data_IF_286670553171
#
_entry.id   IF_286670553171
#
_cell.length_a   1.000
_cell.length_b   1.000
_cell.length_c   1.000
_cell.angle_alpha   90.00
_cell.angle_beta   90.00
_cell.angle_gamma   90.00
#
_symmetry.space_group_name_H-M   'P 1'
#
loop_
_entity.id
_entity.type
_entity.pdbx_description
1 polymer ?
#
# COMPACT_ATOMS: atom_id res chain seq x y z
N UNK A 1 -82.25 -11.63 10.65
CA UNK A 1 -81.75 -11.73 9.82
C UNK A 1 -81.37 -11.10 8.58
N UNK A 2 -81.89 -10.31 8.41
CA UNK A 2 -81.95 -9.33 7.17
C UNK A 2 -81.08 -8.46 7.51
N UNK A 3 -81.45 -7.78 8.86
CA UNK A 3 -80.57 -6.49 9.29
C UNK A 3 -78.76 -7.15 9.61
N UNK A 4 -78.68 -8.27 9.78
CA UNK A 4 -76.99 -8.69 10.00
C UNK A 4 -76.60 -8.69 8.39
N UNK A 5 -77.23 -9.53 7.92
CA UNK A 5 -76.60 -9.74 6.19
C UNK A 5 -76.05 -8.41 5.33
N UNK A 6 -77.02 -7.52 5.81
CA UNK A 6 -76.80 -5.98 5.43
C UNK A 6 -75.69 -5.24 6.14
N UNK A 7 -75.41 -5.64 7.40
CA UNK A 7 -73.86 -4.45 7.84
C UNK A 7 -72.89 -5.66 7.33
N UNK A 8 -72.87 -7.19 7.17
CA UNK A 8 -71.72 -7.72 6.81
C UNK A 8 -71.42 -7.53 5.56
N UNK A 9 -71.98 -7.19 4.24
CA UNK A 9 -71.95 -6.75 2.96
C UNK A 9 -71.35 -5.85 3.27
N UNK A 10 -72.08 -4.48 3.98
CA UNK A 10 -71.60 -2.89 4.12
C UNK A 10 -69.91 -3.02 4.58
N UNK A 11 -69.59 -3.66 5.98
CA UNK A 11 -68.36 -3.86 6.27
C UNK A 11 -67.61 -4.95 5.00
N UNK A 12 -67.95 -5.88 4.75
CA UNK A 12 -67.14 -6.34 3.45
C UNK A 12 -66.90 -5.18 2.07
N UNK A 13 -67.47 -4.50 2.12
CA UNK A 13 -67.59 -3.14 1.14
C UNK A 13 -66.32 -2.66 1.51
N UNK A 14 -66.59 -1.65 2.47
CA UNK A 14 -65.34 -0.90 2.84
C UNK A 14 -64.36 -1.37 3.91
N UNK A 15 -64.64 -2.50 3.69
CA UNK A 15 -62.83 -3.49 3.58
C UNK A 15 -62.42 -3.64 2.67
N UNK A 16 -63.33 -4.15 1.21
CA UNK A 16 -62.47 -3.81 0.00
C UNK A 16 -62.28 -2.17 -0.13
N UNK A 17 -62.53 -1.43 -0.17
CA UNK A 17 -62.57 -0.11 -0.76
C UNK A 17 -61.43 0.23 0.32
N UNK A 18 -61.39 0.12 1.15
CA UNK A 18 -60.03 0.64 2.30
C UNK A 18 -58.75 -0.19 1.87
N UNK A 19 -58.80 -1.73 0.79
CA UNK A 19 -57.98 -2.63 0.30
C UNK A 19 -57.64 -1.82 -0.97
N UNK A 20 -58.70 -1.27 -2.27
CA UNK A 20 -58.57 -1.16 -3.21
C UNK A 20 -57.90 0.92 -3.28
N UNK A 21 -57.97 1.57 -2.30
CA UNK A 21 -57.33 2.92 -1.78
C UNK A 21 -55.87 2.07 -1.13
N UNK A 22 -55.63 1.69 -0.55
CA UNK A 22 -54.27 1.40 0.39
C UNK A 22 -53.29 0.32 -0.47
N UNK A 23 -53.61 -0.19 -2.16
CA UNK A 23 -52.84 -0.47 -2.44
C UNK A 23 -51.83 0.38 -3.83
N UNK A 24 -52.44 1.18 -4.39
CA UNK A 24 -51.77 2.28 -4.80
C UNK A 24 -50.64 3.17 -4.15
N UNK A 25 -51.00 3.12 -2.55
CA UNK A 25 -50.39 4.08 -1.72
C UNK A 25 -49.12 3.23 -0.74
N UNK A 26 -49.42 2.15 -0.95
CA UNK A 26 -48.08 1.25 -0.75
C UNK A 26 -47.10 0.81 -1.49
N UNK A 27 -46.94 0.87 -2.86
CA UNK A 27 -46.48 0.80 -3.97
C UNK A 27 -45.22 2.18 -4.19
N UNK A 28 -45.96 3.49 -3.63
CA UNK A 28 -45.03 4.94 -3.37
C UNK A 28 -44.24 5.25 -2.11
N UNK A 29 -43.86 4.48 -1.41
CA UNK A 29 -43.45 4.44 -0.07
C UNK A 29 -41.79 4.12 -0.01
N UNK A 30 -41.44 5.28 0.63
CA UNK A 30 -39.83 5.33 0.73
C UNK A 30 -39.19 4.64 1.73
N UNK A 31 -40.00 3.89 2.87
CA UNK A 31 -39.54 3.15 4.31
C UNK A 31 -40.68 2.33 4.58
N UNK A 32 -40.44 0.95 5.30
CA UNK A 32 -41.05 0.22 5.86
C UNK A 32 -41.62 0.62 6.83
N UNK A 33 -41.68 1.78 7.83
CA UNK A 33 -42.15 2.47 9.03
C UNK A 33 -43.49 3.50 8.02
N UNK A 34 -43.34 3.51 7.36
CA UNK A 34 -44.89 5.18 6.89
C UNK A 34 -45.60 4.03 6.29
N UNK A 35 -45.02 3.07 5.53
CA UNK A 35 -46.12 2.03 4.99
C UNK A 35 -46.87 1.33 6.13
N UNK A 36 -45.75 0.33 7.08
CA UNK A 36 -46.53 0.03 8.43
C UNK A 36 -48.00 1.02 9.04
N UNK A 37 -47.35 2.68 9.08
CA UNK A 37 -48.45 3.51 9.58
C UNK A 37 -49.37 3.70 9.05
N UNK A 38 -49.46 3.70 7.82
CA UNK A 38 -50.36 3.77 6.94
C UNK A 38 -51.69 2.47 6.75
N UNK A 39 -51.09 1.32 7.05
CA UNK A 39 -51.58 -0.10 7.55
C UNK A 39 -52.29 0.11 8.60
N UNK A 40 -52.38 0.51 9.15
CA UNK A 40 -51.98 0.86 10.60
C UNK A 40 -53.45 1.52 11.26
N UNK A 41 -53.57 2.71 10.55
CA UNK A 41 -54.33 3.49 10.50
C UNK A 41 -55.67 3.79 9.42
N UNK A 42 -55.46 3.08 8.38
CA UNK A 42 -56.38 2.47 7.53
C UNK A 42 -56.97 1.20 8.15
N UNK A 43 -56.73 0.25 8.36
CA UNK A 43 -56.94 -0.50 9.40
C UNK A 43 -58.05 -0.47 11.02
N UNK A 44 -57.46 0.80 11.61
CA UNK A 44 -58.02 1.16 13.05
C UNK A 44 -57.23 0.56 14.25
N UNK A 45 -55.88 0.08 13.54
CA UNK A 45 -55.04 -0.63 14.60
C UNK A 45 -54.91 0.48 15.29
N UNK A 46 -53.93 -0.21 17.08
CA UNK A 46 -53.66 0.58 17.46
C UNK A 46 -52.05 0.61 17.62
N UNK A 47 -52.10 -0.74 17.22
CA UNK A 47 -50.49 -0.92 17.07
C UNK A 47 -50.31 -2.03 15.54
N UNK A 48 -49.08 -1.86 14.95
CA UNK A 48 -48.89 -2.76 14.38
C UNK A 48 -47.09 -2.93 14.30
N UNK A 49 -46.98 -3.72 14.05
CA UNK A 49 -45.19 -4.58 13.90
C UNK A 49 -45.11 -5.35 12.60
N UNK A 50 -43.68 -5.37 12.33
CA UNK A 50 -43.45 -6.33 11.35
C UNK A 50 -41.80 -7.11 12.08
N UNK A 51 -41.87 -8.41 11.79
CA UNK A 51 -40.52 -8.99 12.14
C UNK A 51 -40.13 -9.89 10.93
N UNK A 52 -38.72 -9.41 10.44
CA UNK A 52 -38.23 -10.27 9.30
C UNK A 52 -37.39 -10.62 9.54
N UNK A 53 -36.85 -12.13 9.49
CA UNK A 53 -35.64 -12.84 9.52
C UNK A 53 -34.17 -12.17 8.93
N UNK A 54 -33.18 -11.65 9.19
CA UNK A 54 -32.39 -11.45 8.28
C UNK A 54 -31.05 -12.84 8.10
N UNK A 55 -29.91 -12.87 7.66
CA UNK A 55 -29.25 -14.16 6.97
C UNK A 55 -28.81 -14.67 7.99
N UNK A 56 -28.70 -13.82 9.79
CA UNK A 56 -28.23 -14.45 10.90
C UNK A 56 -28.66 -15.10 11.44
N UNK A 57 -30.41 -15.49 11.22
CA UNK A 57 -31.43 -15.64 11.66
C UNK A 57 -32.00 -14.72 12.81
N UNK A 58 -31.92 -13.71 13.27
CA UNK A 58 -31.89 -12.81 13.88
C UNK A 58 -33.15 -11.89 13.30
N UNK A 59 -34.01 -11.64 14.16
CA UNK A 59 -35.09 -10.86 13.58
C UNK A 59 -35.09 -9.43 13.46
N UNK A 60 -35.24 -8.56 12.69
CA UNK A 60 -35.41 -7.43 12.48
C UNK A 60 -36.97 -7.03 12.70
N UNK A 61 -36.76 -5.97 13.55
CA UNK A 61 -38.41 -5.64 14.30
C UNK A 61 -38.87 -4.33 13.78
N UNK A 62 -39.67 -4.20 12.77
CA UNK A 62 -40.15 -2.42 13.06
C UNK A 62 -41.80 -2.47 13.06
N UNK A 63 -42.05 -0.78 14.16
CA UNK A 63 -42.88 -1.18 14.40
C UNK A 63 -43.91 0.26 14.74
N UNK A 64 -44.88 0.61 14.65
CA UNK A 64 -46.00 1.43 14.63
C UNK A 64 -46.69 1.66 15.10
N UNK A 65 -47.23 2.95 15.86
CA UNK A 65 -48.85 3.18 17.15
C UNK A 65 -48.78 3.69 18.03
N UNK A 66 -49.72 3.71 19.12
CA UNK A 66 -49.38 4.41 19.86
C UNK A 66 -49.05 3.79 20.95
N UNK A 67 -48.75 2.71 21.10
CA UNK A 67 -47.89 1.31 21.92
C UNK A 67 -46.92 1.40 21.43
N UNK A 68 -45.63 1.74 21.97
CA UNK A 68 -44.56 1.29 21.84
C UNK A 68 -43.93 -0.13 22.08
N UNK A 69 -43.16 -0.50 20.88
CA UNK A 69 -42.75 -2.20 20.71
C UNK A 69 -41.25 -2.19 20.53
N UNK A 70 -40.64 -2.97 21.27
CA UNK A 70 -39.13 -2.98 20.89
C UNK A 70 -38.95 -4.19 20.66
N UNK A 71 -37.89 -4.54 19.63
CA UNK A 71 -37.65 -5.77 18.89
C UNK A 71 -37.61 -7.03 20.07
N UNK A 72 -36.92 -6.89 21.36
CA UNK A 72 -36.91 -7.89 22.71
C UNK A 72 -38.17 -8.21 22.27
N UNK A 73 -39.10 -7.88 22.48
CA UNK A 73 -40.24 -7.83 22.95
C UNK A 73 -41.19 -8.35 21.98
N UNK A 74 -40.55 -8.45 20.67
CA UNK A 74 -41.62 -8.98 19.64
C UNK A 74 -40.77 -10.76 19.51
N UNK A 75 -39.60 -10.34 20.05
CA UNK A 75 -38.41 -11.61 19.66
C UNK A 75 -39.39 -12.48 20.95
N UNK A 76 -39.33 -12.01 21.87
CA UNK A 76 -39.68 -12.75 23.25
C UNK A 76 -41.19 -13.47 22.70
N UNK A 77 -41.92 -12.54 22.66
CA UNK A 77 -43.90 -12.88 22.47
C UNK A 77 -43.79 -14.14 20.90
N UNK A 78 -42.98 -14.57 20.34
CA UNK A 78 -42.59 -15.05 19.40
C UNK A 78 -41.73 -16.62 19.73
N UNK A 79 -41.54 -16.14 21.03
CA UNK A 79 -40.60 -17.52 21.21
C UNK A 79 -41.22 -18.05 22.06
N UNK A 80 -42.06 -17.24 23.21
CA UNK A 80 -42.95 -17.61 24.21
C UNK A 80 -44.75 -18.10 24.29
N UNK A 81 -45.30 -18.08 22.71
CA UNK A 81 -46.17 -17.98 22.72
C UNK A 81 -46.76 -20.22 21.99
N UNK A 82 -47.87 -20.34 21.93
CA UNK A 82 -48.12 -21.54 21.13
C UNK A 82 -47.70 -21.84 19.45
N UNK A 83 -47.53 -20.17 19.31
CA UNK A 83 -46.86 -20.16 17.56
C UNK A 83 -45.49 -21.22 17.21
N UNK A 84 -44.64 -21.22 18.69
CA UNK A 84 -43.49 -22.58 18.36
C UNK A 84 -43.75 -23.91 18.35
N UNK A 85 -45.18 -24.10 19.03
CA UNK A 85 -45.80 -25.29 19.04
C UNK A 85 -46.21 -25.95 18.19
N UNK A 86 -47.33 -24.86 17.22
CA UNK A 86 -47.85 -25.08 15.91
C UNK A 86 -47.73 -23.98 14.54
N UNK A 87 -46.21 -23.57 14.47
CA UNK A 87 -45.94 -22.82 13.61
C UNK A 87 -45.51 -23.72 12.10
N UNK A 88 -46.27 -25.09 12.43
CA UNK A 88 -46.15 -25.25 10.86
C UNK A 88 -47.69 -25.36 10.17
N UNK A 89 -48.45 -25.27 10.60
CA UNK A 89 -50.05 -25.72 9.92
C UNK A 89 -50.94 -24.14 9.67
N UNK A 90 -50.66 -22.83 10.27
CA UNK A 90 -50.89 -21.66 10.26
C UNK A 90 -50.16 -20.65 9.49
N UNK A 91 -51.47 -19.89 8.60
CA UNK A 91 -51.12 -18.61 8.30
C UNK A 91 -51.66 -17.56 8.81
N UNK A 92 -52.26 -17.60 9.63
CA UNK A 92 -53.08 -16.59 10.47
C UNK A 92 -53.80 -16.58 11.70
N UNK A 93 -53.20 -15.99 12.96
CA UNK A 93 -54.39 -15.90 13.94
C UNK A 93 -54.71 -15.43 14.22
N UNK A 94 -55.93 -15.42 14.28
CA UNK A 94 -56.79 -14.06 15.54
C UNK A 94 -56.93 -13.88 16.54
N UNK A 95 -57.16 -13.10 17.84
CA UNK A 95 -57.40 -13.27 19.02
C UNK A 95 -58.92 -12.25 18.76
N UNK A 96 -59.47 -12.36 19.43
CA UNK A 96 -61.10 -11.78 19.84
C UNK A 96 -61.05 -11.32 20.80
N UNK A 97 -60.45 -10.94 21.98
CA UNK A 97 -60.36 -10.81 23.54
C UNK A 97 -59.14 -10.99 24.49
N UNK A 98 -58.70 -10.13 24.63
CA UNK A 98 -57.87 -10.18 25.86
C UNK A 98 -56.26 -10.32 25.53
N UNK A 99 -55.98 -9.97 24.30
CA UNK A 99 -54.83 -10.45 23.49
C UNK A 99 -53.37 -9.99 24.08
N UNK A 100 -53.92 -8.47 24.91
CA UNK A 100 -53.19 -7.80 25.19
C UNK A 100 -52.44 -8.13 26.65
N UNK A 101 -53.43 -8.56 27.58
CA UNK A 101 -53.14 -9.17 28.89
C UNK A 101 -52.37 -10.72 28.81
N UNK A 102 -53.22 -11.12 27.59
CA UNK A 102 -52.58 -13.00 27.68
C UNK A 102 -51.10 -13.14 27.11
N UNK A 103 -50.91 -12.34 26.40
CA UNK A 103 -49.44 -12.34 25.67
C UNK A 103 -48.56 -11.47 25.97
N UNK A 104 -48.99 -9.69 26.07
CA UNK A 104 -48.31 -9.25 26.05
C UNK A 104 -48.05 -8.13 27.52
N UNK A 105 -48.72 -8.65 28.54
CA UNK A 105 -48.95 -8.01 29.77
C UNK A 105 -47.27 -8.26 30.97
N UNK A 106 -47.10 -9.65 30.65
CA UNK A 106 -45.71 -9.85 30.91
C UNK A 106 -44.48 -9.28 31.03
N UNK A 107 -44.59 -8.82 29.68
CA UNK A 107 -43.51 -8.34 29.04
C UNK A 107 -43.60 -5.91 29.46
N UNK A 108 -45.04 -5.67 28.56
CA UNK A 108 -44.98 -4.34 28.74
C UNK A 108 -46.55 -4.30 29.45
N UNK A 109 -46.61 -3.38 30.71
CA UNK A 109 -48.47 -2.86 30.41
C UNK A 109 -49.56 -2.41 30.11
N UNK A 110 -48.78 -1.66 29.15
CA UNK A 110 -49.31 -0.73 27.71
C UNK A 110 -49.80 -1.59 27.25
N UNK A 111 -49.49 -2.96 26.81
CA UNK A 111 -50.12 -3.83 26.00
C UNK A 111 -51.31 -4.51 26.55
N UNK A 112 -52.01 -4.36 28.02
CA UNK A 112 -53.16 -4.90 28.23
C UNK A 112 -53.85 -4.26 27.84
N UNK A 113 -53.93 -2.79 26.95
CA UNK A 113 -55.06 -2.24 26.53
C UNK A 113 -55.78 -2.97 25.07
N UNK A 114 -54.37 -3.96 24.46
CA UNK A 114 -55.15 -4.57 23.20
C UNK A 114 -56.27 -5.78 23.66
N UNK A 115 -57.32 -5.56 22.97
CA UNK A 115 -58.63 -6.53 22.85
C UNK A 115 -58.20 -7.57 21.99
N UNK A 116 -58.10 -7.05 20.93
CA UNK A 116 -57.81 -7.94 19.64
C UNK A 116 -56.92 -8.00 18.98
N UNK A 117 -56.24 -8.94 18.13
CA UNK A 117 -55.41 -8.52 17.37
C UNK A 117 -55.49 -9.95 15.95
N UNK A 118 -54.58 -9.63 14.97
CA UNK A 118 -53.67 -10.46 13.86
C UNK A 118 -52.84 -10.69 14.20
N UNK A 119 -52.16 -11.81 13.61
CA UNK A 119 -51.10 -11.79 13.32
C UNK A 119 -50.88 -12.65 11.95
N UNK A 120 -50.17 -12.66 11.08
CA UNK A 120 -49.95 -13.35 10.07
C UNK A 120 -48.51 -13.84 9.80
N UNK A 121 -48.43 -14.91 9.51
CA UNK A 121 -47.26 -15.51 8.60
C UNK A 121 -46.31 -14.81 7.69
N UNK A 122 -45.12 -14.36 7.36
CA UNK A 122 -44.72 -14.05 5.99
C UNK A 122 -43.75 -14.99 5.51
N UNK A 123 -44.14 -15.65 4.19
CA UNK A 123 -43.82 -16.61 4.05
C UNK A 123 -43.40 -16.63 2.71
N UNK A 124 -41.59 -16.80 2.72
CA UNK A 124 -40.85 -16.75 0.71
C UNK A 124 -41.61 -17.89 -0.32
N UNK A 125 -41.17 -17.51 -1.78
CA UNK A 125 -41.45 -18.49 -2.41
C UNK A 125 -41.50 -19.72 -1.95
N UNK A 126 -40.12 -19.61 -1.23
CA UNK A 126 -39.71 -21.32 -1.39
C UNK A 126 -40.32 -22.14 -0.23
N UNK A 127 -41.47 -21.36 0.47
CA UNK A 127 -42.50 -21.71 1.50
C UNK A 127 -41.69 -21.88 2.80
N UNK A 128 -40.68 -21.32 2.86
CA UNK A 128 -40.14 -20.95 4.23
C UNK A 128 -40.69 -19.53 4.95
N UNK A 129 -40.35 -19.86 6.43
CA UNK A 129 -40.74 -18.51 7.21
C UNK A 129 -40.06 -17.72 6.91
N UNK A 130 -39.96 -16.10 6.56
CA UNK A 130 -39.61 -15.55 6.16
C UNK A 130 -39.29 -14.06 7.09
N UNK A 131 -40.75 -14.27 8.38
CA UNK A 131 -41.01 -13.71 9.02
C UNK A 131 -42.82 -13.27 9.54
N UNK A 132 -43.09 -12.15 10.48
CA UNK A 132 -44.63 -12.52 10.87
C UNK A 132 -44.61 -10.63 10.78
N UNK A 133 -45.82 -10.59 10.79
CA UNK A 133 -46.57 -9.60 10.55
C UNK A 133 -47.80 -9.18 11.68
N UNK A 134 -48.04 -8.27 12.24
CA UNK A 134 -48.94 -8.05 13.54
C UNK A 134 -49.70 -6.80 13.97
N UNK A 135 -51.44 -7.22 13.95
CA UNK A 135 -52.02 -5.66 13.81
C UNK A 135 -52.69 -6.20 15.72
N UNK A 136 -52.37 -5.05 16.30
CA UNK A 136 -53.51 -4.97 17.13
C UNK A 136 -54.56 -3.52 17.76
N UNK A 137 -55.66 -4.06 18.23
CA UNK A 137 -56.45 -3.42 18.57
C UNK A 137 -57.01 -3.19 19.47
N UNK A 138 -57.82 -2.10 20.28
CA UNK A 138 -58.13 -1.97 21.61
C UNK A 138 -59.12 -1.95 21.66
N UNK A 139 -60.07 -2.33 20.66
CA UNK A 139 -61.76 -2.33 20.53
C UNK A 139 -61.60 -4.09 20.57
N UNK A 140 -62.76 -4.58 21.22
CA UNK A 140 -63.37 -6.11 20.89
C UNK A 140 -63.67 -6.37 18.67
N UNK A 141 -62.65 -6.79 18.49
CA UNK A 141 -63.50 -6.52 16.99
C UNK A 141 -64.31 -8.19 16.55
N UNK A 142 -65.45 -8.03 16.76
CA UNK A 142 -66.83 -8.56 16.26
C UNK A 142 -66.48 -9.13 14.61
N UNK A 143 -65.97 -8.36 13.97
CA UNK A 143 -65.74 -8.83 12.50
C UNK A 143 -64.29 -9.02 12.01
N UNK A 144 -63.59 -9.83 13.09
CA UNK A 144 -62.33 -10.28 12.93
C UNK A 144 -62.47 -11.34 12.03
N UNK A 145 -63.35 -11.91 11.26
CA UNK A 145 -63.63 -12.81 9.95
C UNK A 145 -63.34 -11.89 8.71
N UNK A 146 -63.88 -10.92 8.77
CA UNK A 146 -63.72 -9.98 7.68
C UNK A 146 -62.01 -9.58 7.61
N UNK A 147 -61.37 -9.10 9.15
CA UNK A 147 -59.97 -8.66 8.64
C UNK A 147 -59.24 -9.79 8.70
N UNK A 148 -59.84 -10.58 8.89
CA UNK A 148 -58.47 -11.73 8.55
C UNK A 148 -57.84 -12.36 6.99
N UNK A 149 -59.03 -12.12 6.31
CA UNK A 149 -58.99 -12.40 4.20
C UNK A 149 -58.28 -11.14 4.04
N UNK A 150 -58.45 -9.76 4.58
CA UNK A 150 -57.96 -8.94 4.09
C UNK A 150 -56.10 -8.44 4.51
N UNK A 151 -56.02 -8.82 5.90
CA UNK A 151 -54.43 -9.04 6.81
C UNK A 151 -53.37 -10.48 5.49
N UNK A 152 -54.05 -11.79 5.28
CA UNK A 152 -53.76 -12.28 4.32
C UNK A 152 -53.09 -11.19 3.09
N UNK A 153 -54.25 -10.73 2.28
CA UNK A 153 -54.20 -10.64 0.81
C UNK A 153 -52.98 -9.08 1.27
N UNK A 154 -53.18 -8.52 2.45
CA UNK A 154 -51.73 -7.55 2.64
C UNK A 154 -50.71 -8.23 2.35
N UNK A 155 -50.66 -9.05 3.39
CA UNK A 155 -48.76 -9.55 3.71
C UNK A 155 -48.63 -10.33 2.55
N UNK A 156 -49.67 -10.98 1.44
CA UNK A 156 -49.08 -11.50 0.44
C UNK A 156 -48.60 -10.72 -1.11
N UNK A 157 -49.61 -9.44 -1.05
CA UNK A 157 -48.99 -8.23 -1.89
C UNK A 157 -47.90 -7.47 -1.16
N UNK A 158 -47.77 -7.39 0.04
CA UNK A 158 -46.36 -6.29 0.82
C UNK A 158 -45.45 -7.72 0.73
N UNK A 159 -45.54 -8.56 0.60
CA UNK A 159 -44.40 -9.73 0.43
C UNK A 159 -43.52 -9.60 -0.38
N UNK A 160 -43.97 -9.31 -1.95
CA UNK A 160 -42.85 -9.10 -2.90
C UNK A 160 -42.38 -7.39 -2.43
N UNK A 161 -42.50 -6.53 -2.17
CA UNK A 161 -42.42 -5.07 -1.91
C UNK A 161 -41.79 -5.08 -0.77
N UNK A 162 -41.85 -6.06 0.11
CA UNK A 162 -40.64 -6.27 1.33
C UNK A 162 -39.70 -7.19 0.78
N UNK A 163 -39.55 -8.05 -0.15
CA UNK A 163 -38.47 -8.56 -0.56
C UNK A 163 -37.50 -7.19 -1.53
N UNK A 164 -38.18 -6.58 -2.49
CA UNK A 164 -37.49 -5.55 -2.99
C UNK A 164 -36.79 -4.47 -1.58
N UNK A 165 -37.65 -4.04 -0.59
CA UNK A 165 -36.74 -2.84 -0.01
C UNK A 165 -35.98 -3.76 0.47
N UNK A 166 -35.77 -4.83 1.06
CA UNK A 166 -34.97 -5.71 2.23
C UNK A 166 -34.00 -6.23 1.08
N UNK A 167 -34.42 -6.52 -0.18
CA UNK A 167 -32.99 -6.57 -1.17
C UNK A 167 -32.08 -5.39 -1.47
N UNK A 168 -32.64 -4.24 -1.48
CA UNK A 168 -32.17 -2.67 -1.60
C UNK A 168 -31.87 -2.48 -0.64
N UNK A 169 -31.67 -2.21 0.64
CA UNK A 169 -31.34 -1.96 1.80
C UNK A 169 -29.84 -3.06 1.81
N UNK A 170 -29.91 -4.27 2.11
CA UNK A 170 -29.27 -5.49 1.85
C UNK A 170 -28.22 -4.87 0.65
N UNK A 171 -28.26 -4.64 -0.41
CA UNK A 171 -27.24 -4.01 -1.44
C UNK A 171 -26.67 -2.96 -1.53
N UNK A 172 -27.70 -2.01 -0.41
CA UNK A 172 -26.90 -1.23 -0.34
C UNK A 172 -25.77 -0.84 1.08
N UNK A 173 -25.73 -1.54 2.10
CA UNK A 173 -25.09 -2.23 3.27
C UNK A 173 -24.16 -2.90 2.81
N UNK A 174 -24.39 -3.64 1.71
CA UNK A 174 -22.85 -4.63 1.04
C UNK A 174 -22.07 -3.42 0.26
N UNK A 175 -22.71 -2.41 -0.52
CA UNK A 175 -21.88 -1.46 -1.42
C UNK A 175 -21.25 -0.78 -0.21
N UNK A 176 -21.47 0.01 0.90
CA UNK A 176 -21.13 0.78 1.32
C UNK A 176 -19.78 0.49 2.32
N UNK A 177 -20.18 -1.32 2.78
CA UNK A 177 -19.33 -2.00 3.30
C UNK A 177 -18.05 -2.03 2.28
N UNK A 178 -18.13 -2.31 0.93
CA UNK A 178 -17.24 -2.75 0.46
C UNK A 178 -16.47 -1.43 -0.02
N UNK A 179 -17.48 -0.36 -0.38
CA UNK A 179 -16.76 0.56 -0.74
C UNK A 179 -15.74 1.76 0.55
N UNK A 180 -15.89 0.77 1.62
CA UNK A 180 -15.42 1.35 3.25
C UNK A 180 -14.21 0.29 3.25
N UNK A 181 -13.91 -0.57 2.82
CA UNK A 181 -12.97 -1.67 2.85
C UNK A 181 -12.05 -1.01 1.91
N UNK A 182 -12.57 -0.81 0.53
CA UNK A 182 -11.81 -0.05 -0.58
C UNK A 182 -10.72 1.51 -0.13
N UNK A 183 -11.42 1.93 0.74
CA UNK A 183 -10.71 2.63 1.12
C UNK A 183 -9.77 3.05 2.01
N UNK A 184 -10.12 1.62 3.09
CA UNK A 184 -8.80 1.39 3.94
C UNK A 184 -7.99 1.29 3.56
N UNK A 185 -8.15 0.23 2.44
CA UNK A 185 -7.24 -0.50 1.91
C UNK A 185 -6.18 0.76 1.27
N UNK A 186 -7.21 1.53 0.28
CA UNK A 186 -5.85 2.71 -0.58
C UNK A 186 -5.54 3.49 0.64
N UNK A 187 -6.02 3.79 1.84
CA UNK A 187 -5.83 4.78 2.69
C UNK A 187 -4.57 3.82 3.39
N UNK A 188 -4.20 2.91 3.93
CA UNK A 188 -3.68 1.84 4.20
C UNK A 188 -2.49 1.16 3.86
N UNK A 189 -2.44 1.26 2.59
CA UNK A 189 -1.38 0.23 1.50
C UNK A 189 0.05 0.85 2.17
N UNK A 190 0.98 0.34 2.15
CA UNK A 190 2.08 0.63 2.17
C UNK A 190 3.09 0.98 0.65
N UNK A 191 2.24 1.37 -0.28
CA UNK A 191 2.76 1.80 -1.30
C UNK A 191 1.83 2.90 -1.75
N UNK A 192 2.35 3.77 -2.91
CA UNK A 192 2.13 4.60 -3.39
C UNK A 192 1.15 5.11 -3.83
N UNK A 193 -0.08 5.51 -4.13
CA UNK A 193 -1.17 5.37 -5.11
C UNK A 193 -1.67 6.67 -4.77
N UNK A 194 -2.46 7.04 -6.18
CA UNK A 194 -2.76 8.68 -6.50
C UNK A 194 -3.18 8.56 -7.74
N UNK A 195 -4.22 9.37 -8.22
CA UNK A 195 -4.73 9.11 -9.53
C UNK A 195 -5.28 10.78 -10.05
N UNK A 196 -4.74 10.94 -11.27
CA UNK A 196 -4.85 12.47 -11.97
C UNK A 196 -5.87 12.10 -13.15
N UNK A 197 -7.08 13.51 -13.15
CA UNK A 197 -7.81 13.36 -14.30
C UNK A 197 -7.20 14.06 -15.25
N UNK A 198 -7.91 14.14 -16.52
CA UNK A 198 -7.26 14.94 -17.67
C UNK A 198 -7.31 15.88 -17.86
N UNK A 199 -7.46 17.17 -16.92
CA UNK A 199 -7.30 18.31 -16.66
C UNK A 199 -5.95 18.56 -15.35
N UNK A 200 -5.27 17.42 -15.23
CA UNK A 200 -4.25 16.91 -14.42
C UNK A 200 -4.63 17.19 -13.02
N UNK A 201 -5.94 17.45 -12.72
CA UNK A 201 -6.12 17.35 -11.14
C UNK A 201 -6.04 16.51 -10.35
N UNK A 202 -5.08 16.38 -9.67
CA UNK A 202 -5.16 15.44 -8.29
C UNK A 202 -6.62 14.67 -7.85
N UNK A 203 -7.16 13.33 -8.09
CA UNK A 203 -8.35 13.36 -7.53
C UNK A 203 -8.49 11.92 -6.36
N UNK A 204 -7.31 10.91 -6.70
CA UNK A 204 -6.83 10.18 -5.43
C UNK A 204 -5.60 10.66 -4.87
N UNK A 205 -4.89 9.97 -3.31
CA UNK A 205 -3.99 10.68 -3.18
C UNK A 205 -3.91 10.17 -1.50
N UNK A 206 -3.28 9.23 -1.53
CA UNK A 206 -3.42 7.62 -0.42
C UNK A 206 -2.26 8.33 0.88
N UNK A 207 -2.72 7.94 1.97
CA UNK A 207 -1.58 8.39 2.83
C UNK A 207 -0.42 8.11 2.98
N UNK A 208 0.02 7.45 1.90
CA UNK A 208 1.54 6.71 2.06
C UNK A 208 2.19 8.40 1.22
N UNK A 209 1.56 8.39 0.13
CA UNK A 209 1.65 9.57 -0.48
C UNK A 209 2.13 10.83 -0.27
N UNK A 210 1.12 10.81 0.61
CA UNK A 210 1.22 12.37 1.99
C UNK A 210 2.20 12.51 2.62
N UNK A 211 2.57 11.14 3.37
CA UNK A 211 3.96 11.21 3.80
C UNK A 211 5.44 11.39 3.38
N UNK A 212 4.96 10.57 2.48
CA UNK A 212 6.58 10.08 1.43
C UNK A 212 6.93 11.65 0.75
N UNK A 213 5.72 11.99 -0.16
CA UNK A 213 5.75 13.36 -0.86
C UNK A 213 5.97 14.80 0.16
N UNK A 214 5.37 14.63 1.35
CA UNK A 214 5.05 15.94 2.18
C UNK A 214 4.10 16.46 1.47
N UNK A 215 3.18 16.07 0.97
CA UNK A 215 2.27 16.96 0.03
C UNK A 215 0.98 16.74 0.47
N UNK A 216 -0.14 17.84 0.80
CA UNK A 216 -1.84 17.13 0.90
C UNK A 216 -2.32 17.45 -0.58
N UNK A 217 -3.07 16.34 -0.95
CA UNK A 217 -4.20 16.82 -2.43
C UNK A 217 -4.79 18.10 -2.85
N UNK A 218 -4.98 18.80 -1.05
CA UNK A 218 -5.50 20.39 -1.48
C UNK A 218 -4.33 21.22 -2.20
N UNK A 219 -3.00 21.05 -1.27
CA UNK A 219 -1.54 21.88 -2.00
C UNK A 219 -1.90 20.93 -3.25
N UNK A 220 -1.49 20.16 -3.67
CA UNK A 220 -1.23 19.93 -5.05
C UNK A 220 -2.26 20.43 -5.89
N UNK A 221 -3.56 20.31 -5.61
CA UNK A 221 -4.60 20.88 -6.66
C UNK A 221 -4.74 22.16 -6.58
N UNK A 222 -4.44 23.30 -5.79
CA UNK A 222 -3.51 24.61 -5.97
C UNK A 222 -2.60 24.74 -6.41
N UNK A 223 -2.01 24.14 -7.11
CA UNK A 223 -0.90 24.44 -7.70
C UNK A 223 -1.14 24.63 -9.45
N UNK A 224 -0.96 25.74 -10.46
CA UNK A 224 -1.30 25.63 -11.88
C UNK A 224 -1.00 24.24 -13.07
N UNK A 225 0.53 23.90 -12.47
CA UNK A 225 0.86 22.42 -13.00
C UNK A 225 1.49 21.66 -12.06
N UNK A 226 0.80 20.81 -10.94
CA UNK A 226 1.13 19.89 -9.84
C UNK A 226 2.28 18.83 -10.53
N UNK A 227 2.24 18.40 -11.47
CA UNK A 227 3.91 17.47 -11.88
C UNK A 227 5.31 18.38 -11.18
N UNK A 228 4.81 19.80 -11.53
CA UNK A 228 6.36 20.51 -11.29
C UNK A 228 6.72 20.05 -10.22
N UNK A 229 5.76 19.92 -8.97
CA UNK A 229 6.40 20.16 -7.61
C UNK A 229 6.97 18.49 -7.66
N UNK A 230 6.60 17.54 -8.29
CA UNK A 230 7.53 16.88 -8.21
C UNK A 230 8.40 16.60 -9.00
N UNK A 231 8.27 17.39 -10.10
CA UNK A 231 9.52 16.95 -11.49
C UNK A 231 9.80 18.16 -12.10
N UNK A 232 10.37 19.32 -11.31
CA UNK A 232 10.80 20.92 -11.70
C UNK A 232 11.50 20.65 -13.69
N UNK A 233 11.93 19.49 -14.06
CA UNK A 233 12.09 19.81 -15.28
C UNK A 233 11.08 19.27 -16.28
N UNK A 234 11.29 20.48 -17.47
CA UNK A 234 10.36 20.24 -18.31
C UNK A 234 9.81 19.06 -19.07
N UNK A 235 11.31 18.66 -19.70
CA UNK A 235 11.93 17.58 -20.23
C UNK A 235 11.24 16.18 -19.98
N UNK A 236 11.27 16.00 -18.10
CA UNK A 236 11.27 15.37 -17.55
C UNK A 236 9.52 15.31 -17.59
N UNK A 237 8.86 16.25 -17.37
CA UNK A 237 7.24 16.28 -16.92
C UNK A 237 6.80 16.02 -18.51
N UNK A 238 7.07 16.18 -19.87
CA UNK A 238 7.25 15.58 -21.02
C UNK A 238 7.11 14.19 -21.06
N UNK A 239 8.60 13.68 -20.86
CA UNK A 239 8.37 12.31 -21.14
C UNK A 239 7.09 11.25 -20.00
N UNK A 240 7.09 12.14 -18.92
CA UNK A 240 6.03 11.42 -17.67
C UNK A 240 4.79 11.77 -18.79
N UNK A 241 3.97 12.23 -18.99
CA UNK A 241 2.95 12.69 -19.57
C UNK A 241 2.77 11.75 -20.75
N UNK A 242 4.03 11.44 -21.72
CA UNK A 242 4.04 10.57 -22.85
C UNK A 242 3.45 8.82 -22.04
N UNK A 243 4.15 8.71 -20.98
CA UNK A 243 4.34 7.34 -20.67
C UNK A 243 2.95 6.58 -20.23
N UNK A 244 2.10 8.18 -19.75
CA UNK A 244 0.36 7.02 -19.62
C UNK A 244 -0.25 7.31 -20.74
N UNK A 245 0.06 7.42 -22.20
CA UNK A 245 -0.82 7.29 -23.21
C UNK A 245 -0.10 6.09 -23.61
N UNK A 246 1.19 6.20 -23.71
CA UNK A 246 1.75 4.52 -24.48
C UNK A 246 1.65 3.01 -23.64
N UNK A 247 2.27 3.34 -22.39
CA UNK A 247 2.53 2.29 -21.35
C UNK A 247 1.56 0.79 -21.78
N UNK A 248 2.59 0.34 -21.57
CA UNK A 248 1.96 -1.07 -21.73
C UNK A 248 1.10 -1.72 -20.28
N UNK A 249 0.48 -2.49 -20.34
CA UNK A 249 -0.52 -2.96 -19.00
C UNK A 249 0.71 -3.49 -18.24
N UNK A 250 0.96 -3.10 -17.06
CA UNK A 250 2.20 -3.69 -16.06
C UNK A 250 3.14 -3.24 -16.29
N UNK A 251 3.50 -2.36 -16.84
CA UNK A 251 5.26 -2.14 -17.32
C UNK A 251 5.84 -0.84 -16.11
N UNK A 252 6.33 -1.23 -15.24
CA UNK A 252 7.15 -0.88 -14.29
C UNK A 252 8.36 -0.16 -14.37
N UNK A 253 8.10 1.42 -14.47
CA UNK A 253 9.02 2.69 -14.77
C UNK A 253 9.49 3.53 -13.75
N UNK A 254 11.29 3.51 -13.86
CA UNK A 254 11.95 3.81 -12.87
C UNK A 254 12.20 5.75 -13.09
N UNK A 255 11.62 6.22 -11.52
CA UNK A 255 11.08 8.15 -12.04
C UNK A 255 12.04 8.86 -10.89
N UNK A 256 12.59 9.04 -10.64
CA UNK A 256 13.32 10.47 -9.78
C UNK A 256 12.53 11.67 -9.30
N UNK A 257 11.33 11.91 -8.32
CA UNK A 257 10.55 12.89 -8.31
C UNK A 257 11.14 13.18 -6.96
N UNK A 258 10.78 14.32 -6.65
CA UNK A 258 11.09 15.17 -5.59
C UNK A 258 10.22 15.19 -4.33
N UNK A 259 10.79 15.15 -3.16
CA UNK A 259 10.01 15.49 -1.84
C UNK A 259 9.52 17.29 -1.73
N UNK A 260 8.73 17.71 -0.72
CA UNK A 260 8.33 19.09 -0.64
C UNK A 260 9.56 19.62 -0.19
N UNK A 261 10.35 19.39 0.19
CA UNK A 261 12.12 19.72 0.95
C UNK A 261 12.92 19.31 -0.53
N UNK A 262 12.22 19.34 -1.80
CA UNK A 262 13.78 19.09 -2.58
C UNK A 262 14.57 18.22 -2.69
N UNK A 263 14.13 16.88 -1.59
CA UNK A 263 14.94 15.40 -1.80
C UNK A 263 14.20 15.19 -2.82
N UNK A 264 15.42 14.13 -3.83
CA UNK A 264 15.17 13.34 -4.70
C UNK A 264 15.02 12.21 -3.92
N UNK A 265 13.86 11.26 -4.78
CA UNK A 265 13.40 9.86 -4.40
C UNK A 265 13.65 9.18 -5.38
N UNK A 266 13.86 7.76 -5.34
CA UNK A 266 13.63 6.42 -6.92
C UNK A 266 12.49 5.66 -6.51
N UNK A 267 11.38 6.42 -7.23
CA UNK A 267 10.47 5.47 -7.40
C UNK A 267 9.96 4.74 -8.40
N UNK A 268 9.69 3.49 -8.64
CA UNK A 268 9.24 2.65 -9.39
C UNK A 268 7.41 2.61 -9.47
N UNK A 269 6.99 3.37 -10.54
CA UNK A 269 5.50 3.00 -11.36
C UNK A 269 5.53 2.53 -11.91
N UNK A 270 4.31 2.31 -11.89
CA UNK A 270 3.01 1.34 -12.56
C UNK A 270 1.71 2.12 -12.80
N UNK A 271 1.41 2.35 -14.02
CA UNK A 271 0.27 3.32 -14.16
C UNK A 271 -1.40 2.54 -15.18
N UNK A 272 -1.71 2.85 -14.92
CA UNK A 272 -2.94 1.92 -15.45
C UNK A 272 -3.88 3.18 -16.13
N UNK A 273 -4.18 3.11 -16.81
CA UNK A 273 -5.77 4.01 -17.58
C UNK A 273 -6.89 3.30 -17.10
N UNK A 274 -7.46 4.39 -16.43
CA UNK A 274 -8.92 3.66 -16.16
C UNK A 274 -10.01 4.10 -17.12
N UNK A 275 -11.11 2.98 -17.41
CA UNK A 275 -12.21 3.99 -18.48
C UNK A 275 -12.93 5.31 -18.72
N UNK A 276 -12.48 6.09 -17.21
CA UNK A 276 -13.40 7.46 -17.32
C UNK A 276 -12.11 8.24 -17.56
N UNK A 277 -10.99 7.55 -18.18
CA UNK A 277 -9.52 8.20 -18.45
C UNK A 277 -8.97 8.82 -17.98
N UNK A 278 -9.06 8.77 -16.24
CA UNK A 278 -8.12 8.71 -15.60
C UNK A 278 -6.70 8.21 -14.94
N UNK A 279 -5.85 8.53 -14.63
CA UNK A 279 -4.58 7.38 -14.46
C UNK A 279 -4.54 7.43 -13.23
N UNK A 280 -4.68 6.04 -12.71
CA UNK A 280 -4.37 5.62 -11.63
C UNK A 280 -2.60 5.09 -11.66
N UNK A 281 -1.96 5.75 -10.67
CA UNK A 281 -0.30 5.40 -10.74
C UNK A 281 -0.32 4.57 -9.32
N UNK A 282 0.59 3.57 -9.24
CA UNK A 282 0.95 2.59 -8.36
C UNK A 282 2.64 2.79 -7.97
N UNK A 283 2.94 3.09 -6.79
CA UNK A 283 4.13 3.32 -6.94
C UNK A 283 5.23 2.54 -5.36
N UNK A 284 6.24 2.45 -5.97
CA UNK A 284 6.97 2.19 -5.04
C UNK A 284 7.85 2.36 -4.35
N UNK A 285 8.32 3.16 -3.36
CA UNK A 285 9.54 3.83 -3.04
C UNK A 285 10.64 3.64 -2.91
N UNK A 286 11.81 3.54 -3.60
CA UNK A 286 12.96 1.78 -3.55
C UNK A 286 14.12 2.45 -3.60
N UNK A 287 14.17 4.15 -2.13
CA UNK A 287 15.20 5.07 -2.53
C UNK A 287 16.26 4.33 -1.82
N UNK A 288 15.79 3.70 -0.33
CA UNK A 288 16.26 3.05 0.56
C UNK A 288 17.12 1.80 0.21
N UNK A 289 16.37 1.05 -0.41
CA UNK A 289 17.10 0.00 -1.36
C UNK A 289 18.15 0.31 -2.10
N UNK A 290 18.02 1.10 -3.04
CA UNK A 290 18.75 1.68 -4.14
C UNK A 290 20.23 2.35 -3.52
N UNK A 291 19.99 2.68 -2.23
CA UNK A 291 21.29 3.57 -1.49
C UNK A 291 22.07 2.37 -0.78
N UNK A 292 21.19 1.55 -0.31
CA UNK A 292 21.67 0.10 0.32
C UNK A 292 22.58 -0.91 -1.18
N UNK A 293 21.88 -0.82 -2.03
CA UNK A 293 22.45 -1.30 -3.40
C UNK A 293 23.67 -0.97 -3.51
N UNK A 294 23.80 0.71 -3.88
CA UNK A 294 25.31 1.21 -4.21
C UNK A 294 26.07 1.00 -3.14
N UNK A 295 25.61 1.17 -1.58
CA UNK A 295 26.75 0.93 -0.57
C UNK A 295 27.66 -0.35 -0.58
N UNK A 296 26.59 -1.09 -0.97
CA UNK A 296 27.02 -2.46 -0.81
C UNK A 296 27.75 -2.76 -2.07
N UNK A 297 27.71 -2.20 -3.28
CA UNK A 297 28.62 -2.37 -4.48
C UNK A 297 29.75 -1.59 -4.43
N UNK A 298 30.06 -0.39 -3.68
CA UNK A 298 31.10 0.37 -3.02
C UNK A 298 32.07 -0.10 -2.00
N UNK A 299 31.48 -1.24 -0.97
CA UNK A 299 32.26 -1.91 -0.44
C UNK A 299 32.56 -2.87 -0.67
N UNK A 300 31.88 -3.61 -2.17
CA UNK A 300 32.32 -5.13 -2.86
C UNK A 300 33.30 -4.32 -3.84
N UNK A 301 33.54 -3.50 -4.13
CA UNK A 301 34.78 -2.85 -5.18
C UNK A 301 35.93 -2.15 -4.67
N UNK A 302 35.21 -1.89 -2.86
CA UNK A 302 36.99 -0.33 -2.79
C UNK A 302 37.14 -0.95 -1.65
N UNK A 303 38.30 -0.35 -0.92
CA UNK A 303 38.90 -0.44 0.15
C UNK A 303 38.57 0.74 0.92
N UNK A 304 37.47 -0.03 1.99
CA UNK A 304 37.09 0.71 3.34
C UNK A 304 37.86 1.96 3.63
N UNK A 305 39.60 1.98 3.78
CA UNK A 305 40.18 2.70 4.33
C UNK A 305 40.38 3.98 3.48
N UNK A 306 41.14 3.18 1.96
CA UNK A 306 41.95 4.36 0.75
C UNK A 306 40.41 5.01 -0.03
N UNK A 307 39.24 3.83 -0.14
CA UNK A 307 38.37 4.11 -0.83
C UNK A 307 39.23 4.02 -2.51
N UNK A 308 40.45 3.19 -2.71
CA UNK A 308 40.45 2.90 -3.95
C UNK A 308 39.91 1.44 -4.19
N UNK A 309 40.27 0.93 -5.66
CA UNK A 309 39.83 -0.78 -5.74
C UNK A 309 40.53 -1.18 -4.78
N UNK A 310 39.89 -2.60 -3.80
CA UNK A 310 40.10 -3.36 -3.37
C UNK A 310 40.84 -4.20 -3.91
N UNK A 311 41.40 -5.26 -3.42
CA UNK A 311 42.20 -6.72 -4.47
C UNK A 311 41.60 -7.08 -5.12
N UNK A 312 40.25 -7.77 -4.58
CA UNK A 312 39.72 -8.30 -6.12
C UNK A 312 39.35 -7.76 -7.06
N UNK A 313 38.82 -6.25 -7.09
CA UNK A 313 38.49 -5.18 -8.07
C UNK A 313 39.52 -5.36 -8.75
N UNK A 314 40.52 -5.01 -8.49
CA UNK A 314 42.01 -4.47 -9.07
C UNK A 314 42.44 -5.85 -9.67
N UNK A 315 42.67 -6.75 -9.27
CA UNK A 315 43.02 -7.96 -9.87
C UNK A 315 42.30 -8.70 -11.28
N UNK A 316 40.87 -8.32 -11.25
CA UNK A 316 39.73 -8.57 -11.99
C UNK A 316 40.01 -7.74 -13.24
N UNK A 317 40.63 -6.11 -12.82
CA UNK A 317 41.00 -4.74 -13.88
C UNK A 317 42.36 -5.24 -14.82
N UNK A 318 42.86 -5.39 -13.92
CA UNK A 318 44.15 -6.69 -14.62
C UNK A 318 43.87 -7.05 -15.30
N UNK A 319 42.87 -8.82 -15.34
CA UNK A 319 42.86 -9.29 -16.48
C UNK A 319 41.74 -8.84 -17.95
N UNK A 320 41.13 -7.79 -17.15
CA UNK A 320 40.49 -7.20 -18.42
C UNK A 320 41.28 -6.58 -19.09
N UNK A 321 42.50 -5.85 -18.94
CA UNK A 321 43.15 -4.90 -19.18
C UNK A 321 44.10 -5.76 -20.39
N UNK A 322 44.61 -7.03 -19.68
CA UNK A 322 45.24 -8.02 -20.07
C UNK A 322 44.45 -8.61 -21.33
N UNK A 323 43.23 -8.76 -21.57
CA UNK A 323 42.21 -9.56 -22.30
C UNK A 323 41.96 -8.50 -23.58
N UNK A 324 42.14 -7.54 -23.63
CA UNK A 324 41.81 -6.36 -24.15
C UNK A 324 43.09 -5.96 -25.24
N UNK A 325 44.49 -6.49 -24.40
CA UNK A 325 45.41 -6.66 -25.50
C UNK A 325 46.17 -5.63 -25.61
N UNK A 326 45.64 -4.17 -25.42
CA UNK A 326 46.59 -3.00 -25.44
C UNK A 326 47.67 -2.97 -24.19
N UNK A 327 48.85 -2.48 -24.84
CA UNK A 327 50.09 -1.93 -23.69
C UNK A 327 49.34 -1.77 -22.75
N UNK A 328 49.68 -1.88 -21.09
CA UNK A 328 50.05 -0.73 -20.50
C UNK A 328 50.61 -1.34 -19.25
N UNK A 329 50.96 -0.69 -18.22
CA UNK A 329 52.03 -0.78 -17.24
C UNK A 329 51.06 -0.88 -15.95
N UNK A 330 52.09 -2.00 -15.25
CA UNK A 330 51.83 -2.68 -14.02
C UNK A 330 52.46 -1.88 -12.88
N UNK A 331 51.74 -1.29 -11.94
CA UNK A 331 53.24 -0.51 -11.11
C UNK A 331 53.11 -1.06 -9.78
N UNK A 332 53.33 -2.01 -9.19
CA UNK A 332 53.32 -2.43 -7.82
C UNK A 332 53.60 -1.48 -6.35
N UNK A 333 53.41 -0.79 -5.77
CA UNK A 333 53.97 0.46 -4.90
C UNK A 333 53.94 -0.65 -3.03
N UNK A 334 55.02 -0.35 -2.56
CA UNK A 334 54.84 -0.81 -1.05
C UNK A 334 55.85 0.80 0.10
N UNK A 335 54.67 1.14 1.07
CA UNK A 335 55.06 2.18 1.66
C UNK A 335 56.79 1.58 2.13
N UNK A 336 57.67 2.33 2.26
CA UNK A 336 58.94 2.12 2.98
C UNK A 336 58.90 2.56 4.96
N UNK A 337 59.10 1.20 5.72
CA UNK A 337 59.34 1.75 7.24
C UNK A 337 57.81 1.98 7.32
N UNK A 338 56.60 1.36 6.74
CA UNK A 338 55.28 1.33 7.03
C UNK A 338 55.06 0.59 9.01
N UNK A 339 55.85 -0.48 8.95
CA UNK A 339 55.77 -0.84 10.62
C UNK A 339 55.69 -0.19 11.56
N UNK A 340 57.11 0.91 10.88
CA UNK A 340 57.89 1.65 12.24
C UNK A 340 56.89 3.05 12.22
N UNK A 341 56.33 3.41 11.12
CA UNK A 341 55.45 4.81 11.29
C UNK A 341 54.31 3.91 12.25
N UNK A 342 53.50 2.94 12.25
CA UNK A 342 52.46 1.99 13.20
C UNK A 342 52.87 2.48 14.49
N UNK A 343 54.81 1.86 14.80
CA UNK A 343 54.99 1.53 16.22
C UNK A 343 55.72 2.79 16.97
N UNK A 344 55.60 3.97 15.92
CA UNK A 344 55.74 5.51 16.16
C UNK A 344 55.21 6.40 16.69
N UNK A 345 54.02 6.34 15.80
CA UNK A 345 52.97 7.19 15.97
C UNK A 345 51.78 6.96 15.91
N UNK A 346 51.20 5.24 16.11
CA UNK A 346 50.47 5.13 16.13
C UNK A 346 49.24 4.64 15.10
N UNK A 347 48.81 3.49 14.77
CA UNK A 347 48.01 3.19 13.96
C UNK A 347 46.87 3.85 13.21
N UNK A 348 46.55 4.69 13.98
CA UNK A 348 45.68 5.83 12.87
C UNK A 348 46.36 6.87 12.27
N UNK A 349 47.71 7.07 12.83
CA UNK A 349 48.71 7.88 11.81
C UNK A 349 49.15 6.93 10.64
N UNK A 350 49.28 5.48 11.13
CA UNK A 350 49.04 4.79 9.45
C UNK A 350 48.54 4.58 8.59
N UNK A 351 46.79 4.66 9.30
CA UNK A 351 45.74 4.47 8.48
C UNK A 351 45.82 6.15 7.69
N UNK A 352 46.45 7.22 8.34
CA UNK A 352 46.39 8.61 7.17
C UNK A 352 47.46 8.45 6.85
N UNK A 353 48.59 7.69 7.12
CA UNK A 353 49.37 7.47 5.96
C UNK A 353 49.10 6.98 4.48
N UNK A 354 48.35 6.06 4.70
CA UNK A 354 47.71 4.91 3.71
C UNK A 354 46.84 5.99 2.79
N UNK A 355 45.96 6.91 3.25
CA UNK A 355 44.73 7.70 2.93
C UNK A 355 45.98 9.01 2.03
N UNK A 356 46.88 9.26 2.87
CA UNK A 356 47.91 10.41 2.37
C UNK A 356 48.52 10.25 0.76
N UNK A 357 48.94 8.86 0.82
CA UNK A 357 49.66 7.92 -0.36
C UNK A 357 48.70 7.71 -1.34
N UNK A 358 47.80 7.03 -0.59
CA UNK A 358 46.91 6.73 -1.82
C UNK A 358 46.22 8.42 -2.75
N UNK A 359 45.89 9.35 -2.05
CA UNK A 359 45.58 10.33 -2.50
C UNK A 359 46.42 11.00 -3.45
N UNK A 360 47.66 11.10 -3.26
CA UNK A 360 48.51 11.46 -3.98
C UNK A 360 48.81 10.95 -5.39
N UNK A 361 49.09 9.71 -4.86
CA UNK A 361 49.11 8.81 -6.00
C UNK A 361 47.43 8.88 -7.42
N UNK A 362 46.42 8.98 -6.55
CA UNK A 362 45.13 9.17 -7.30
C UNK A 362 45.23 10.42 -7.89
N UNK A 363 45.80 11.55 -7.77
CA UNK A 363 45.46 12.76 -8.14
C UNK A 363 46.89 13.08 -9.74
N UNK A 364 47.81 12.35 -9.15
CA UNK A 364 49.07 12.12 -10.18
C UNK A 364 48.58 10.74 -11.32
N UNK A 365 47.58 10.30 -11.24
CA UNK A 365 47.38 9.35 -11.99
C UNK A 365 46.83 9.72 -13.21
N UNK A 366 47.20 9.01 -14.30
CA UNK A 366 46.78 9.36 -16.29
C UNK A 366 45.19 8.93 -15.63
N UNK A 367 44.59 9.85 -16.63
CA UNK A 367 42.72 9.78 -16.99
C UNK A 367 42.77 7.72 -17.29
N UNK A 368 41.77 7.74 -16.74
CA UNK A 368 41.24 6.27 -16.62
C UNK A 368 42.57 5.18 -16.09
N UNK A 369 43.18 5.59 -15.40
CA UNK A 369 44.40 4.72 -14.32
C UNK A 369 43.44 3.84 -13.69
N UNK A 370 43.54 2.70 -13.24
CA UNK A 370 43.17 2.00 -12.30
C UNK A 370 44.01 1.97 -10.64
N UNK A 371 43.71 2.42 -9.49
CA UNK A 371 44.43 2.53 -8.18
C UNK A 371 43.52 1.69 -7.75
N UNK A 372 44.42 0.26 -6.86
CA UNK A 372 43.84 -0.44 -5.90
C UNK A 372 44.28 -0.55 -4.74
N UNK A 373 44.03 -1.54 -3.57
CA UNK A 373 45.10 -1.96 -2.31
C UNK A 373 44.96 -2.91 -2.66
N UNK A 374 46.18 -3.78 -2.41
CA UNK A 374 46.30 -5.41 -2.51
C UNK A 374 46.83 -6.23 -1.08
N UNK A 375 47.46 -5.27 -0.21
CA UNK A 375 47.69 -5.83 0.58
C UNK A 375 47.64 -4.81 2.01
N UNK A 376 48.34 -4.63 2.98
CA UNK A 376 48.02 -3.89 3.93
C UNK A 376 48.87 -2.31 3.81
N UNK A 377 50.00 -2.14 3.46
CA UNK A 377 50.65 -1.13 3.28
C UNK A 377 50.84 -1.35 1.30
N UNK A 378 50.39 -2.16 0.76
CA UNK A 378 51.01 -2.46 -0.88
C UNK A 378 49.85 -2.31 -1.50
N UNK A 379 50.01 -1.39 -2.54
CA UNK A 379 49.17 -0.63 -3.95
C UNK A 379 49.53 -0.54 -5.07
N UNK A 380 48.43 -1.02 -6.22
CA UNK A 380 48.33 -1.42 -7.50
C UNK A 380 47.87 -0.56 -8.67
N UNK A 381 48.84 0.17 -9.51
CA UNK A 381 48.05 0.75 -10.12
C UNK A 381 48.97 0.73 -11.85
N UNK A 382 47.07 0.91 -12.38
CA UNK A 382 47.42 0.43 -13.54
C UNK A 382 47.07 1.23 -14.92
N UNK A 383 48.13 1.93 -15.41
CA UNK A 383 48.10 3.09 -16.19
C UNK A 383 48.28 2.29 -17.97
N UNK A 384 48.00 3.33 -18.31
CA UNK A 384 48.62 3.45 -20.05
C UNK A 384 49.38 4.32 -20.27
N UNK A 385 50.27 3.49 -21.01
CA UNK A 385 51.90 3.99 -20.90
C UNK A 385 52.88 2.94 -21.51
N UNK A 386 54.26 3.65 -21.63
CA UNK A 386 55.50 2.84 -21.37
C UNK A 386 56.04 2.99 -19.68
N UNK A 387 57.59 1.96 -20.10
CA UNK A 387 58.06 2.19 -18.72
C UNK A 387 58.51 3.72 -18.31
N UNK A 388 59.09 4.50 -19.45
CA UNK A 388 59.53 5.85 -18.65
C UNK A 388 58.72 6.56 -18.18
N UNK A 389 57.11 6.62 -19.23
CA UNK A 389 56.15 6.96 -18.34
C UNK A 389 55.82 6.53 -16.96
N UNK A 390 56.09 5.76 -16.75
CA UNK A 390 55.62 5.23 -15.44
C UNK A 390 56.45 5.43 -14.58
N UNK A 391 57.86 5.52 -14.88
CA UNK A 391 59.13 5.83 -14.02
C UNK A 391 59.09 7.48 -13.72
N UNK A 392 58.40 8.00 -14.75
CA UNK A 392 58.10 9.79 -14.57
C UNK A 392 57.13 10.27 -13.77
N UNK A 393 55.75 9.45 -13.61
CA UNK A 393 55.06 9.58 -12.23
C UNK A 393 55.50 9.12 -11.13
N UNK A 394 56.24 7.69 -10.68
CA UNK A 394 57.36 7.60 -9.54
C UNK A 394 58.06 8.71 -9.11
N UNK A 395 58.65 9.40 -9.88
CA UNK A 395 59.50 10.38 -9.06
C UNK A 395 58.63 11.73 -9.51
N UNK A 396 57.72 11.90 -9.95
CA UNK A 396 56.56 12.86 -9.75
C UNK A 396 55.83 12.86 -8.39
N UNK A 397 55.56 11.81 -8.24
CA UNK A 397 54.83 11.03 -7.00
C UNK A 397 55.98 11.32 -5.78
N UNK A 398 56.95 10.80 -5.41
CA UNK A 398 58.17 11.22 -4.50
C UNK A 398 58.52 12.82 -4.27
N UNK A 399 58.63 13.60 -5.17
CA UNK A 399 58.66 14.88 -5.33
C UNK A 399 57.41 15.57 -4.83
N UNK A 400 56.21 14.87 -4.71
CA UNK A 400 55.23 15.22 -4.19
C UNK A 400 54.40 15.12 -2.63
N UNK A 401 55.02 13.94 -2.49
CA UNK A 401 55.26 13.17 -1.17
C UNK A 401 56.03 14.46 0.09
N UNK A 402 57.15 14.72 -0.48
CA UNK A 402 58.30 15.31 -0.03
C UNK A 402 57.90 16.97 0.30
N UNK A 403 57.05 17.25 -1.24
CA UNK A 403 56.98 18.95 -0.95
C UNK A 403 55.06 19.11 0.14
N UNK A 404 54.37 17.95 0.18
CA UNK A 404 53.43 17.83 0.88
C UNK A 404 53.04 17.05 2.07
N UNK A 405 54.43 16.57 3.00
CA UNK A 405 54.57 15.63 4.21
C UNK A 405 52.80 15.68 4.82
N UNK A 406 52.60 14.34 5.58
CA UNK A 406 51.50 14.09 6.06
C UNK A 406 51.63 15.10 7.34
N UNK A 407 50.49 15.69 8.12
CA UNK A 407 50.90 16.46 8.93
C UNK A 407 50.52 16.08 10.37
N UNK A 408 51.40 15.54 11.42
CA UNK A 408 50.49 14.87 12.92
C UNK A 408 50.88 15.62 13.78
N UNK A 409 49.93 16.34 14.24
CA UNK A 409 50.06 17.76 14.96
C UNK A 409 50.93 18.99 14.54
N UNK A 410 52.06 18.90 15.38
CA UNK A 410 53.17 20.16 14.96
C UNK A 410 53.59 19.38 13.97
N UNK A 411 54.35 18.29 13.65
CA UNK A 411 55.23 17.01 12.98
C UNK A 411 55.00 17.38 11.77
N UNK A 412 55.92 17.08 10.77
CA UNK A 412 55.57 16.86 8.99
C UNK A 412 56.29 15.80 8.95
N UNK A 413 55.39 14.53 8.78
CA UNK A 413 55.91 13.12 8.12
C UNK A 413 55.99 12.77 6.68
N UNK A 414 57.22 12.82 6.34
CA UNK A 414 57.52 12.59 4.71
C UNK A 414 57.38 10.81 4.64
N UNK A 415 56.44 10.57 3.53
CA UNK A 415 56.20 9.40 3.42
C UNK A 415 57.37 8.89 2.00
N UNK A 416 58.19 7.67 2.57
CA UNK A 416 59.16 7.13 1.24
C UNK A 416 57.57 5.92 1.00
N UNK A 417 58.36 5.68 -0.49
CA UNK A 417 57.96 4.27 -0.84
C UNK A 417 59.09 3.69 -2.03
N UNK A 418 58.49 1.94 -2.08
CA UNK A 418 59.31 1.57 -3.35
C UNK A 418 58.65 1.44 -4.08
N UNK A 419 58.98 1.06 -5.25
CA UNK A 419 58.34 0.86 -6.57
C UNK A 419 58.46 -0.28 -7.49
N UNK A 420 57.78 -1.34 -8.37
CA UNK A 420 57.91 -2.09 -9.32
C UNK A 420 57.30 -2.39 -10.26
N UNK A 421 57.93 -1.87 -11.46
CA UNK A 421 57.14 -1.39 -12.87
C UNK A 421 57.49 -2.32 -14.02
N UNK A 422 55.90 -2.70 -14.48
CA UNK A 422 56.21 -3.99 -15.72
C UNK A 422 55.54 -3.22 -16.71
N UNK A 423 55.55 -3.56 -17.99
CA UNK A 423 54.77 -3.55 -19.09
C UNK A 423 54.12 -4.68 -19.52
N UNK A 424 53.44 -4.85 -19.19
CA UNK A 424 51.99 -5.39 -19.93
C UNK A 424 51.94 -5.68 -21.22
N UNK A 425 52.63 -6.54 -22.50
CA UNK A 425 52.32 -6.81 -24.01
C UNK A 425 51.53 -8.21 -23.91
N UNK A 426 49.93 -8.14 -24.31
CA UNK A 426 49.36 -9.23 -24.61
C UNK A 426 49.51 -11.09 -23.86
N UNK A 427 50.39 -10.37 -22.74
CA UNK A 427 50.87 -11.91 -21.88
C UNK A 427 49.30 -12.66 -21.88
N UNK A 428 49.29 -13.62 -22.22
CA UNK A 428 48.27 -14.84 -21.63
C UNK A 428 47.62 -15.10 -19.75
N UNK A 429 48.81 -14.18 -19.10
CA UNK A 429 48.84 -14.93 -17.68
C UNK A 429 48.94 -13.74 -16.79
N UNK A 430 47.93 -12.99 -16.17
CA UNK A 430 48.15 -11.93 -15.50
C UNK A 430 48.93 -12.19 -13.86
N UNK A 431 48.52 -13.53 -13.37
CA UNK A 431 49.80 -14.25 -12.62
C UNK A 431 51.21 -13.24 -12.64
N UNK A 432 51.61 -13.95 -13.97
CA UNK A 432 53.41 -13.69 -14.36
C UNK A 432 53.82 -12.24 -14.41
N UNK A 433 52.45 -11.26 -14.89
CA UNK A 433 52.70 -9.94 -14.57
C UNK A 433 52.88 -9.72 -13.21
N UNK A 434 52.11 -9.71 -12.02
CA UNK A 434 52.14 -9.62 -10.99
C UNK A 434 53.51 -10.10 -10.04
N UNK A 435 53.61 -11.25 -10.58
CA UNK A 435 55.01 -12.07 -9.84
C UNK A 435 55.70 -11.20 -10.59
N UNK A 436 56.30 -10.41 -11.79
CA UNK A 436 57.40 -9.60 -12.13
C UNK A 436 57.37 -8.08 -11.57
N UNK A 437 56.42 -7.91 -11.40
CA UNK A 437 55.88 -6.82 -10.66
C UNK A 437 56.18 -6.82 -9.20
N UNK A 438 56.09 -7.87 -8.33
CA UNK A 438 56.69 -7.78 -7.33
C UNK A 438 58.10 -8.11 -6.88
N UNK A 439 58.42 -9.13 -7.93
CA UNK A 439 59.91 -9.29 -8.13
C UNK A 439 60.89 -8.08 -8.07
N UNK A 440 60.19 -7.27 -9.30
CA UNK A 440 60.66 -5.40 -9.25
C UNK A 440 60.78 -4.95 -7.71
N UNK A 441 59.38 -5.12 -7.37
CA UNK A 441 59.51 -4.29 -5.86
C UNK A 441 60.25 -4.61 -5.03
N UNK A 442 60.44 -5.91 -4.91
CA UNK A 442 61.90 -6.67 -3.88
C UNK A 442 62.97 -6.29 -4.29
N UNK A 443 63.37 -6.35 -5.40
CA UNK A 443 64.60 -5.73 -5.76
C UNK A 443 64.80 -3.87 -5.23
N UNK A 444 63.78 -3.48 -5.59
CA UNK A 444 64.02 -2.34 -5.24
C UNK A 444 63.86 -1.85 -3.56
N UNK A 445 63.24 -2.78 -2.65
CA UNK A 445 63.68 -2.77 -1.25
C UNK A 445 64.41 -2.95 -0.47
N UNK A 446 65.60 -4.19 -1.56
CA UNK A 446 67.08 -4.73 -1.38
C UNK A 446 67.85 -3.42 -1.75
N UNK A 447 67.90 -2.91 -3.01
CA UNK A 447 68.45 -1.78 -3.42
C UNK A 447 68.73 -0.59 -2.36
N UNK A 448 67.48 -0.31 -1.27
CA UNK A 448 68.12 0.57 -0.35
C UNK A 448 66.64 1.40 -0.20
N UNK A 449 65.82 0.95 -0.51
CA UNK A 449 64.42 1.49 -1.05
C UNK A 449 63.97 2.69 -1.16
N UNK A 450 62.72 3.78 -1.24
CA UNK A 450 62.72 5.28 -2.17
C UNK A 450 63.10 5.20 -3.29
N UNK A 451 62.88 3.98 -4.32
CA UNK A 451 63.19 3.98 -5.52
C UNK A 451 62.46 3.14 -6.47
N UNK A 452 62.46 3.46 -7.50
CA UNK A 452 61.41 2.20 -9.05
C UNK A 452 62.53 1.37 -9.33
N UNK A 453 62.19 0.32 -9.63
CA UNK A 453 62.54 -0.64 -10.24
C UNK A 453 61.78 -1.60 -11.00
N UNK A 454 62.36 -0.87 -12.80
CA UNK A 454 61.72 -1.81 -13.91
C UNK A 454 62.46 -3.47 -14.11
N UNK A 455 61.02 -4.12 -14.08
CA UNK A 455 61.15 -5.28 -14.33
C UNK A 455 61.77 -5.65 -16.23
N UNK A 456 62.82 -5.98 -16.31
CA UNK A 456 63.72 -6.31 -17.71
C UNK A 456 62.43 -7.11 -18.44
N UNK A 457 62.85 -6.65 -19.59
CA UNK A 457 61.69 -7.97 -20.25
C UNK A 457 62.90 -8.93 -20.64
N UNK A 458 62.87 -10.14 -19.95
CA UNK A 458 62.98 -11.46 -20.31
C UNK A 458 62.76 -11.92 -21.54
N UNK A 459 62.91 -11.82 -22.74
CA UNK A 459 62.63 -12.81 -23.56
C UNK A 459 62.09 -13.89 -23.43
#
# INVERSE_FOLDING_TARGET
MRKRCRNVVNDSREALHALATLMPQVTAYRSLQEMLEIVRRKLGAALAWISVDDESGSPQVVSTGEIACHSFEVTHFLASTLLARHARAWRVICWKEKVGETLFVPLHPGYSQLQSGVLCKIVSHDGACSGYFFLGFTERLNTLSLIKPVAVIVVDKLKDYFAEIIARERMAREMQRVVTQYKILFERAPVLMNSFDKGNRCVLWNAECQKVFGWTMAEINSHPDPLMLFYPDEEVRRRMRASFSDAPLNDMSEWHPLRRDGTPLTVLWSNILLPDRSVLSIGLDITERKKAEQQLAFKATTDDLTGCLNRSTILQELKQRQEAGRPFCVLMFDLDYFKQINDEWGHQVGDAALVHFCDRLRELSPPHAALGRVGGEEFLLLAQGDSKTAVVLCETLRASLLARPLLVGDNALVLSFSSGVVVGRGQRDSSALLMRADKALYDAKRAGRGKTVISGDYL
#
